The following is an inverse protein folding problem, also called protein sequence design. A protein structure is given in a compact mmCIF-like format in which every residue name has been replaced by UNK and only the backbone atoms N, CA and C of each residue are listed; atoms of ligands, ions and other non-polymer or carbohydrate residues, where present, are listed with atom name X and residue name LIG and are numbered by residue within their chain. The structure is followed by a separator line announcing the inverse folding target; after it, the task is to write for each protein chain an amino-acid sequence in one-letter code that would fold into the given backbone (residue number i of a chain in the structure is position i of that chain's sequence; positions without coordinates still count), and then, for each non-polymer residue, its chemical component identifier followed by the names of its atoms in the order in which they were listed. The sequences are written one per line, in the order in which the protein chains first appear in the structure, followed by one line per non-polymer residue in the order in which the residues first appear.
data_IF_831367610446
#
_entry.id   IF_831367610446
#
_cell.length_a   1.000
_cell.length_b   1.000
_cell.length_c   1.000
_cell.angle_alpha   90.00
_cell.angle_beta   90.00
_cell.angle_gamma   90.00
#
_symmetry.space_group_name_H-M   'P 1'
#
loop_
_entity.id
_entity.type
_entity.pdbx_description
1 polymer ?
#
# COMPACT_ATOMS: atom_id res chain seq x y z
N UNK A 1 -8.30 -9.15 -6.48
CA UNK A 1 -9.15 -8.89 -5.60
C UNK A 1 -9.22 -7.92 -4.75
N UNK A 2 -9.85 -6.56 -4.54
CA UNK A 2 -9.55 -5.82 -3.41
C UNK A 2 -9.59 -5.95 -2.31
N UNK A 3 -9.13 -4.40 -1.33
CA UNK A 3 -9.10 -4.62 -0.18
C UNK A 3 -10.15 -5.09 0.56
N UNK A 4 -10.92 -5.90 1.27
CA UNK A 4 -11.57 -6.50 2.00
C UNK A 4 -12.36 -5.26 3.11
N UNK A 5 -13.35 -4.92 2.93
CA UNK A 5 -13.89 -3.88 4.01
C UNK A 5 -14.75 -4.52 5.01
N UNK A 6 -14.31 -5.27 5.79
CA UNK A 6 -15.21 -6.01 6.46
C UNK A 6 -16.04 -4.83 7.80
N UNK A 7 -17.61 -4.97 8.42
CA UNK A 7 -17.72 -4.03 9.41
C UNK A 7 -16.99 -4.56 10.98
N UNK A 8 -15.48 -4.06 10.85
CA UNK A 8 -15.13 -4.56 12.22
C UNK A 8 -14.72 -2.81 12.33
N UNK A 9 -14.28 -2.79 13.77
CA UNK A 9 -13.30 -1.21 13.95
C UNK A 9 -11.90 -1.67 13.54
N UNK A 10 -11.09 -0.52 13.62
CA UNK A 10 -9.68 -0.30 13.58
C UNK A 10 -9.02 -0.90 14.28
N UNK A 11 -8.20 -1.95 14.44
CA UNK A 11 -7.50 -2.17 15.54
C UNK A 11 -6.08 -1.24 15.97
N UNK A 12 -5.96 -0.98 16.66
CA UNK A 12 -4.74 -0.11 17.30
C UNK A 12 -3.69 -0.58 17.69
N UNK A 13 -2.33 0.11 16.92
CA UNK A 13 -1.34 -0.78 17.64
C UNK A 13 -0.34 0.37 18.70
N UNK A 14 0.43 -0.33 18.94
CA UNK A 14 1.59 0.70 19.50
C UNK A 14 1.61 2.29 18.84
N UNK A 15 2.05 2.96 19.77
CA UNK A 15 2.48 4.66 18.84
C UNK A 15 3.18 4.83 17.93
N UNK A 16 3.06 5.28 16.72
CA UNK A 16 4.05 5.73 15.36
C UNK A 16 3.67 6.95 15.52
N UNK A 17 4.48 7.60 16.16
CA UNK A 17 4.29 9.55 16.48
C UNK A 17 4.74 10.53 15.39
N UNK A 18 5.43 9.45 14.55
CA UNK A 18 5.88 10.14 13.56
C UNK A 18 4.82 10.41 12.68
N UNK A 19 3.97 9.33 12.44
CA UNK A 19 2.34 10.25 11.33
C UNK A 19 1.33 10.38 12.02
N UNK A 20 1.00 9.05 13.62
CA UNK A 20 -0.25 9.09 14.11
C UNK A 20 -0.16 10.02 15.45
N UNK A 21 -1.80 10.41 15.37
CA UNK A 21 -1.67 10.54 17.01
C UNK A 21 -2.17 10.09 17.61
N UNK A 22 -1.01 9.73 18.86
CA UNK A 22 -1.66 8.93 20.26
C UNK A 22 -2.43 8.06 20.25
N UNK A 23 -2.35 6.98 20.22
CA UNK A 23 -3.29 5.92 20.27
C UNK A 23 -4.02 5.88 18.97
N UNK A 24 -3.80 6.36 18.05
CA UNK A 24 -4.43 5.85 16.69
C UNK A 24 -3.82 5.18 15.88
N UNK A 25 -2.37 4.78 15.86
CA UNK A 25 -1.80 4.28 14.57
C UNK A 25 -2.39 2.78 14.32
N UNK A 26 -2.83 2.41 12.87
CA UNK A 26 -3.12 1.42 12.87
C UNK A 26 -1.96 0.01 13.42
N UNK A 27 -2.93 -1.17 13.56
CA UNK A 27 -2.20 -2.20 13.23
C UNK A 27 -2.20 -2.73 12.20
N UNK A 28 -2.44 -2.31 11.23
CA UNK A 28 -2.48 -2.79 9.63
C UNK A 28 -2.65 -1.81 8.78
N UNK A 29 -2.05 -1.88 7.54
CA UNK A 29 -2.00 -0.79 6.26
C UNK A 29 -2.12 -2.14 5.47
N UNK A 30 -2.22 -1.35 4.37
CA UNK A 30 -2.68 -2.13 2.99
C UNK A 30 -2.29 -1.75 1.58
N UNK A 31 -0.68 -2.51 1.59
CA UNK A 31 0.05 -1.97 0.06
C UNK A 31 -0.60 -1.93 -1.19
N UNK A 32 -0.74 -1.79 -1.89
CA UNK A 32 -0.76 -2.24 -3.46
C UNK A 32 0.22 -1.89 -4.52
N UNK A 33 0.92 -2.46 -5.31
CA UNK A 33 1.43 -1.64 -6.51
C UNK A 33 1.12 -2.49 -7.37
N UNK A 34 1.23 -1.55 -8.72
CA UNK A 34 0.59 -1.49 -9.82
C UNK A 34 1.56 -0.93 -11.00
N UNK A 35 1.29 -1.29 -12.48
CA UNK A 35 2.64 -0.84 -12.98
C UNK A 35 3.79 -1.28 -13.15
N UNK A 36 4.25 -2.37 -12.14
CA UNK A 36 6.00 -2.51 -11.92
C UNK A 36 6.23 -3.42 -13.10
N UNK A 37 7.08 -3.30 -13.60
CA UNK A 37 7.23 -3.80 -15.11
C UNK A 37 8.82 -4.42 -14.83
N UNK A 38 8.41 -5.76 -15.00
CA UNK A 38 9.71 -6.89 -14.79
C UNK A 38 10.93 -6.84 -16.15
N UNK A 39 11.67 -6.62 -15.03
CA UNK A 39 12.94 -6.21 -16.29
C UNK A 39 12.93 -7.43 -17.25
N UNK A 40 13.67 -7.62 -18.17
CA UNK A 40 14.34 -8.64 -19.01
C UNK A 40 15.25 -9.65 -18.13
N UNK A 41 15.02 -10.99 -18.22
CA UNK A 41 15.32 -11.99 -18.23
C UNK A 41 16.85 -11.59 -18.36
N UNK A 42 17.70 -10.80 -17.62
CA UNK A 42 19.49 -10.89 -17.50
C UNK A 42 19.84 -12.14 -16.57
N UNK A 43 20.69 -13.35 -17.72
CA UNK A 43 21.13 -14.63 -17.06
C UNK A 43 22.42 -14.43 -15.98
N UNK A 44 22.55 -14.81 -15.13
CA UNK A 44 21.44 -15.17 -14.06
C UNK A 44 21.07 -14.11 -12.76
N UNK A 45 19.92 -13.93 -12.69
CA UNK A 45 19.19 -14.37 -12.08
C UNK A 45 17.68 -14.64 -12.94
N UNK A 46 16.89 -15.18 -11.95
CA UNK A 46 14.91 -16.00 -12.75
C UNK A 46 14.49 -14.38 -11.80
N UNK A 47 14.30 -13.70 -11.97
CA UNK A 47 13.23 -12.70 -11.72
C UNK A 47 11.78 -13.06 -11.52
N UNK A 48 11.18 -12.90 -10.92
CA UNK A 48 9.64 -13.18 -10.32
C UNK A 48 8.69 -12.17 -11.10
N UNK A 49 7.61 -12.78 -11.68
CA UNK A 49 6.85 -11.95 -12.43
C UNK A 49 6.26 -10.43 -11.01
N UNK A 50 5.95 -9.13 -11.07
CA UNK A 50 5.76 -8.46 -9.77
C UNK A 50 4.33 -8.66 -9.75
N UNK A 51 3.93 -8.94 -8.34
CA UNK A 51 2.28 -8.72 -7.82
C UNK A 51 1.22 -8.01 -7.95
N UNK A 52 1.40 -6.87 -9.43
CA UNK A 52 0.97 -6.14 -9.77
C UNK A 52 -0.53 -6.51 -9.23
N UNK A 53 -1.33 -5.49 -8.81
CA UNK A 53 -2.63 -5.82 -8.07
C UNK A 53 -3.10 -6.24 -7.49
N UNK A 54 -1.91 -7.18 -6.55
CA UNK A 54 -2.33 -7.50 -5.52
C UNK A 54 -2.15 -6.59 -4.01
N UNK A 55 -2.93 -7.45 -3.22
CA UNK A 55 -3.03 -6.29 -1.99
C UNK A 55 -2.22 -6.67 -0.47
N UNK A 56 -1.45 -6.47 -0.20
CA UNK A 56 -0.62 -7.17 0.47
C UNK A 56 -1.36 -5.91 2.28
N UNK A 57 -1.36 -7.45 3.28
CA UNK A 57 -1.94 -6.82 4.59
C UNK A 57 -0.84 -6.70 5.28
N UNK A 58 0.15 -5.34 5.33
CA UNK A 58 0.73 -4.96 6.37
C UNK A 58 0.84 -4.98 7.83
N UNK A 59 1.84 -5.66 8.49
CA UNK A 59 1.40 -5.85 9.83
C UNK A 59 2.47 -4.99 10.53
N UNK A 60 1.96 -3.83 11.58
CA UNK A 60 3.12 -3.40 13.01
C UNK A 60 3.99 -4.20 13.13
N UNK A 61 5.49 -3.93 13.43
CA UNK A 61 6.50 -4.41 13.98
C UNK A 61 5.86 -4.02 15.29
N UNK A 62 6.21 -5.22 16.03
CA UNK A 62 6.08 -5.18 17.77
C UNK A 62 7.35 -4.43 18.35
N UNK A 63 8.05 -4.26 17.86
CA UNK A 63 9.38 -3.22 18.56
C UNK A 63 9.43 -2.10 18.12
N UNK A 64 8.88 -1.82 16.56
CA UNK A 64 9.61 -0.23 15.95
C UNK A 64 8.20 -0.17 15.32
N UNK A 65 6.91 0.67 15.70
CA UNK A 65 6.15 0.65 15.69
C UNK A 65 5.46 1.68 14.77
N UNK A 66 6.60 2.08 13.83
CA UNK A 66 6.19 2.99 12.58
C UNK A 66 6.59 1.93 11.29
N UNK A 67 6.96 0.58 11.79
CA UNK A 67 7.47 -0.17 10.79
C UNK A 67 6.42 -1.06 10.09
N UNK A 68 5.85 -1.57 9.18
CA UNK A 68 4.91 -2.06 8.66
C UNK A 68 5.18 -3.12 7.41
N UNK A 69 5.10 -4.38 8.42
CA UNK A 69 6.08 -5.54 7.46
C UNK A 69 4.74 -6.58 6.73
N UNK A 70 4.97 -7.00 5.55
CA UNK A 70 4.30 -8.54 5.05
C UNK A 70 5.75 -9.51 4.80
N UNK A 71 6.01 -10.55 5.14
CA UNK A 71 6.83 -11.17 5.08
C UNK A 71 6.28 -13.03 4.69
N UNK A 72 5.52 -12.78 3.17
CA UNK A 72 4.88 -14.25 3.46
C UNK A 72 4.79 -14.66 1.60
N UNK A 73 4.41 -15.84 1.40
CA UNK A 73 3.97 -16.11 0.18
C UNK A 73 5.67 -15.96 -1.04
N UNK A 74 6.66 -15.91 -0.58
CA UNK A 74 7.83 -15.71 -1.22
C UNK A 74 8.06 -13.82 -1.61
N UNK A 75 7.35 -13.16 -1.16
CA UNK A 75 7.02 -11.81 -1.20
C UNK A 75 7.60 -11.16 0.37
N UNK A 76 8.40 -9.69 0.36
CA UNK A 76 8.35 -9.08 1.37
C UNK A 76 8.31 -7.50 0.79
N UNK A 77 7.47 -6.94 1.77
CA UNK A 77 7.04 -5.43 1.77
C UNK A 77 6.86 -4.70 3.11
N UNK A 78 7.85 -3.54 3.16
CA UNK A 78 8.00 -2.77 3.89
C UNK A 78 8.05 -1.57 3.96
N UNK A 79 6.96 -0.81 5.00
CA UNK A 79 6.73 0.40 4.83
C UNK A 79 7.00 1.00 6.09
N UNK A 80 7.55 2.36 6.40
CA UNK A 80 7.93 2.70 7.14
C UNK A 80 7.91 4.64 7.21
N UNK A 81 7.66 4.56 8.57
CA UNK A 81 8.14 6.22 8.76
C UNK A 81 9.24 6.50 9.49
N UNK A 82 10.40 6.80 9.12
CA UNK A 82 11.35 6.96 10.07
C UNK A 82 11.14 8.41 10.76
N UNK A 83 11.37 8.46 11.85
CA UNK A 83 11.57 9.79 12.48
C UNK A 83 13.30 10.85 12.50
N UNK A 84 13.93 10.32 11.38
CA UNK A 84 15.01 11.12 10.82
C UNK A 84 14.82 12.43 10.84
N UNK A 85 15.86 13.50 10.79
CA UNK A 85 15.19 14.84 10.69
C UNK A 85 16.27 15.15 8.98
N UNK A 86 15.17 15.57 8.59
CA UNK A 86 13.63 15.42 8.27
C UNK A 86 13.17 14.46 8.35
N UNK A 87 11.66 14.28 8.46
CA UNK A 87 11.33 12.58 8.99
C UNK A 87 10.79 11.83 7.96
N UNK A 88 11.01 11.30 7.12
CA UNK A 88 10.91 10.05 5.59
C UNK A 88 9.64 9.48 5.78
N UNK A 89 9.06 8.66 4.80
CA UNK A 89 8.26 7.87 4.40
C UNK A 89 9.09 7.00 3.39
N UNK A 90 8.91 5.65 3.54
CA UNK A 90 10.11 4.88 2.46
C UNK A 90 8.99 3.50 2.62
N UNK A 91 9.14 3.07 1.33
CA UNK A 91 8.34 1.90 1.15
C UNK A 91 9.09 1.08 -0.14
N UNK A 92 8.91 -0.29 0.33
CA UNK A 92 9.48 -1.42 -0.52
C UNK A 92 9.16 -2.72 -1.07
N UNK A 93 9.30 -3.27 -2.29
CA UNK A 93 8.66 -4.54 -2.49
C UNK A 93 10.02 -5.33 -2.84
N UNK A 94 10.41 -6.60 -2.27
CA UNK A 94 11.38 -7.35 -2.33
C UNK A 94 10.69 -8.90 -2.76
N UNK A 95 11.59 -9.64 -3.21
CA UNK A 95 11.34 -10.84 -3.16
C UNK A 95 11.90 -11.77 -1.94
N UNK A 96 11.48 -12.99 -1.56
CA UNK A 96 12.34 -13.61 -0.76
C UNK A 96 14.02 -13.76 -0.67
N UNK A 97 14.43 -13.89 -1.82
CA UNK A 97 16.06 -13.79 -2.25
C UNK A 97 16.48 -12.37 -2.25
N UNK A 98 16.07 -11.53 -1.90
CA UNK A 98 16.05 -9.99 -1.48
C UNK A 98 16.56 -9.21 -2.65
N UNK A 99 16.15 -9.37 -4.00
CA UNK A 99 15.58 -8.65 -5.14
C UNK A 99 14.54 -7.64 -5.34
N UNK A 100 14.79 -6.72 -5.66
CA UNK A 100 14.45 -5.47 -5.49
C UNK A 100 12.97 -5.09 -6.76
N UNK A 101 11.82 -4.96 -6.48
CA UNK A 101 10.61 -4.73 -7.39
C UNK A 101 10.43 -3.67 -7.25
N UNK A 102 10.48 -2.62 -6.24
CA UNK A 102 9.51 -1.32 -6.09
C UNK A 102 10.75 -0.91 -4.70
N UNK A 103 10.99 0.63 -4.87
CA UNK A 103 11.57 1.31 -3.82
C UNK A 103 10.99 2.66 -4.28
N UNK A 104 10.38 3.69 -3.11
CA UNK A 104 10.20 4.47 -3.34
C UNK A 104 10.75 5.22 -1.93
N UNK A 105 10.88 6.46 -1.58
CA UNK A 105 11.46 7.75 -0.63
C UNK A 105 11.24 8.67 -0.73
N UNK A 106 10.33 9.19 0.42
CA UNK A 106 9.76 10.38 0.40
C UNK A 106 10.36 11.24 1.50
N UNK A 107 10.72 12.66 1.08
CA UNK A 107 11.35 12.91 2.24
C UNK A 107 10.37 13.77 3.47
N UNK A 108 9.15 13.25 3.83
CA UNK A 108 8.01 13.99 4.51
C UNK A 108 7.49 12.20 4.79
N UNK A 109 6.43 12.59 5.99
CA UNK A 109 5.38 11.69 6.41
C UNK A 109 4.22 11.79 5.58
N UNK A 110 3.98 10.84 4.77
CA UNK A 110 2.46 11.23 3.73
C UNK A 110 1.39 10.81 4.44
N UNK A 111 0.64 11.32 3.82
CA UNK A 111 -1.05 10.94 3.87
C UNK A 111 -1.35 9.44 3.52
N UNK A 112 -2.88 8.99 4.06
CA UNK A 112 -3.41 7.62 3.59
C UNK A 112 -3.74 8.10 1.89
N UNK A 113 -3.34 6.80 1.11
CA UNK A 113 -3.38 7.13 -0.41
C UNK A 113 -2.26 7.46 -1.35
N UNK A 114 -1.47 8.41 -0.49
CA UNK A 114 -0.45 8.84 -1.46
C UNK A 114 0.14 7.83 -2.26
N UNK A 115 0.43 8.27 -3.68
CA UNK A 115 1.01 8.06 -4.97
C UNK A 115 2.59 7.52 -5.05
N UNK A 116 3.25 6.65 -4.04
CA UNK A 116 4.61 6.20 -4.68
C UNK A 116 5.05 5.72 -5.72
N UNK A 117 5.91 6.76 -6.48
CA UNK A 117 6.72 6.06 -7.71
C UNK A 117 7.49 5.43 -7.48
N UNK A 118 7.89 4.75 -8.40
CA UNK A 118 9.67 3.51 -7.93
C UNK A 118 10.45 4.29 -8.74
N UNK A 119 11.50 4.40 -7.83
CA UNK A 119 13.02 4.72 -7.61
C UNK A 119 13.62 4.04 -8.79
N UNK A 120 13.60 2.79 -8.90
CA UNK A 120 14.25 2.05 -9.32
C UNK A 120 13.62 2.37 -11.16
N UNK A 121 14.62 2.83 -11.74
CA UNK A 121 14.54 3.48 -13.69
C UNK A 121 15.50 2.21 -14.19
N UNK A 122 15.94 1.82 -13.60
CA UNK A 122 16.68 0.58 -14.47
C UNK A 122 16.86 -0.52 -14.09
N UNK A 123 17.61 -1.93 -14.42
CA UNK A 123 17.64 -3.06 -14.45
C UNK A 123 19.20 -3.24 -13.99
N UNK A 124 19.44 -3.07 -12.62
CA UNK A 124 20.76 -3.32 -12.32
C UNK A 124 20.40 -4.93 -11.63
N UNK A 125 22.17 -5.54 -10.90
CA UNK A 125 22.53 -6.32 -10.69
C UNK A 125 21.23 -6.97 -9.49
N UNK A 126 20.92 -6.27 -8.61
CA UNK A 126 20.05 -6.34 -7.93
C UNK A 126 18.53 -6.05 -7.76
N UNK A 127 18.45 -5.19 -9.14
CA UNK A 127 17.18 -4.93 -9.13
C UNK A 127 16.22 -5.91 -10.06
N UNK A 128 14.89 -6.25 -10.25
CA UNK A 128 14.83 -7.38 -11.06
C UNK A 128 13.11 -6.56 -11.73
N UNK A 129 12.93 -5.19 -11.26
CA UNK A 129 11.77 -4.82 -11.83
C UNK A 129 11.94 -2.92 -11.91
N UNK A 130 11.33 -2.32 -12.64
CA UNK A 130 11.79 -0.79 -12.92
C UNK A 130 10.12 0.01 -12.80
N UNK A 131 9.91 0.93 -13.02
CA UNK A 131 8.70 1.83 -13.04
C UNK A 131 7.40 1.38 -12.04
N UNK A 132 6.38 2.20 -12.40
CA UNK A 132 5.09 1.58 -12.08
C UNK A 132 5.14 2.60 -10.51
N UNK A 133 3.89 2.17 -9.46
CA UNK A 133 3.58 2.83 -8.34
C UNK A 133 2.99 2.12 -7.35
N UNK A 134 3.54 2.38 -6.65
CA UNK A 134 2.99 1.97 -4.75
C UNK A 134 1.72 2.97 -4.07
N UNK A 135 0.10 2.47 -3.72
CA UNK A 135 -0.57 3.10 -2.56
C UNK A 135 -0.39 2.06 -1.74
N UNK A 136 -0.30 3.14 -0.31
CA UNK A 136 -0.53 2.55 0.94
C UNK A 136 -1.94 2.72 1.37
N UNK A 137 -2.59 2.45 1.73
CA UNK A 137 -4.18 2.68 2.54
C UNK A 137 -4.36 2.24 3.69
N UNK A 138 -4.69 2.74 5.19
CA UNK A 138 -5.85 2.33 6.47
C UNK A 138 -6.87 2.30 6.38
N UNK A 139 -7.87 2.53 5.66
CA UNK A 139 -9.04 2.62 5.64
C UNK A 139 -10.04 3.71 6.28
N UNK A 140 -9.25 4.78 6.56
CA UNK A 140 -9.99 6.09 7.00
C UNK A 140 -10.84 6.88 6.19
N UNK A 141 -10.07 7.34 4.91
CA UNK A 141 -10.34 7.80 3.97
C UNK A 141 -11.95 6.99 3.70
N UNK A 142 -11.26 5.49 3.28
CA UNK A 142 -12.56 4.70 2.40
C UNK A 142 -13.42 4.57 3.69
N UNK A 143 -13.54 4.73 4.98
CA UNK A 143 -14.41 4.43 5.95
C UNK A 143 -15.29 6.28 5.76
N UNK A 144 -14.72 6.97 5.64
CA UNK A 144 -15.42 8.33 5.50
C UNK A 144 -16.12 8.25 4.19
N UNK A 145 -15.21 8.36 3.56
CA UNK A 145 -16.28 8.27 1.71
C UNK A 145 -17.30 7.28 2.41
N UNK A 146 -17.75 6.14 2.38
CA UNK A 146 -19.03 4.83 2.77
C UNK A 146 -19.44 5.74 3.61
N UNK A 147 -19.77 6.81 4.89
CA UNK A 147 -20.33 7.26 5.88
C UNK A 147 -21.28 8.34 5.10
N UNK A 148 -20.20 8.93 4.14
CA UNK A 148 -20.42 10.19 3.29
C UNK A 148 -21.97 9.64 2.52
N UNK A 149 -21.80 8.44 1.55
CA UNK A 149 -22.35 8.17 0.81
C UNK A 149 -23.58 7.26 1.38
N UNK A 150 -23.57 6.99 2.32
CA UNK A 150 -24.61 6.34 3.36
C UNK A 150 -24.50 4.37 3.15
N UNK A 151 -23.43 4.36 2.68
CA UNK A 151 -22.82 2.86 3.11
C UNK A 151 -22.25 2.25 4.03
N UNK A 152 -22.56 1.01 4.61
CA UNK A 152 -22.21 0.39 5.48
C UNK A 152 -20.55 -0.42 4.92
N UNK A 153 -20.08 -0.53 5.85
CA UNK A 153 -18.92 -1.43 5.54
C UNK A 153 -19.46 -3.13 5.67
N UNK A 154 -18.78 -3.98 5.24
CA UNK A 154 -19.85 -5.80 5.43
C UNK A 154 -18.73 -6.48 4.58
N UNK A 155 -18.77 -7.81 4.90
CA UNK A 155 -17.86 -8.77 4.56
C UNK A 155 -17.92 -9.01 3.16
N UNK A 156 -18.59 -8.49 2.63
CA UNK A 156 -18.93 -8.60 0.63
C UNK A 156 -18.21 -7.68 0.03
N UNK A 157 -18.22 -6.75 0.52
CA UNK A 157 -17.44 -5.15 0.42
C UNK A 157 -15.68 -5.18 0.44
N UNK A 158 -15.87 -4.86 -0.85
CA UNK A 158 -14.32 -4.98 -1.39
C UNK A 158 -13.90 -3.57 -1.96
N UNK A 159 -12.69 -2.74 -1.74
CA UNK A 159 -12.05 -1.72 -2.25
C UNK A 159 -10.91 -1.83 -3.22
N UNK A 160 -10.83 -0.68 -3.24
CA UNK A 160 -9.45 -0.30 -4.17
C UNK A 160 -9.67 1.15 -4.78
N UNK A 161 -8.25 1.18 -4.79
CA UNK A 161 -7.75 2.49 -5.05
C UNK A 161 -6.37 2.64 -6.20
N UNK A 162 -6.68 3.61 -6.77
CA UNK A 162 -6.09 3.79 -7.83
C UNK A 162 -6.20 5.36 -8.64
N UNK A 163 -4.61 5.62 -8.65
CA UNK A 163 -4.52 7.08 -9.19
C UNK A 163 -4.88 7.18 -10.84
N UNK A 164 -5.73 8.89 -10.91
CA UNK A 164 -6.08 8.89 -12.28
C UNK A 164 -4.68 9.52 -13.07
N UNK A 165 -4.59 9.92 -14.27
CA UNK A 165 -3.60 10.56 -14.86
C UNK A 165 -2.64 11.81 -14.52
N UNK A 166 -3.40 12.60 -13.64
CA UNK A 166 -3.19 13.76 -13.25
C UNK A 166 -3.06 13.35 -11.46
N UNK A 167 -2.85 12.20 -11.18
CA UNK A 167 -2.62 11.61 -9.56
C UNK A 167 -3.36 11.90 -8.49
N UNK A 168 -4.78 12.02 -9.28
CA UNK A 168 -6.30 12.31 -8.14
C UNK A 168 -6.17 10.54 -8.09
N UNK A 169 -6.84 10.50 -6.55
CA UNK A 169 -7.05 9.30 -6.31
C UNK A 169 -8.99 9.00 -6.82
N UNK A 170 -8.77 7.58 -7.39
CA UNK A 170 -10.23 7.15 -7.23
C UNK A 170 -10.47 5.92 -6.55
N UNK A 171 -11.31 6.07 -5.27
CA UNK A 171 -11.96 5.05 -4.60
C UNK A 171 -12.90 4.15 -5.56
N UNK A 172 -12.75 2.84 -5.30
CA UNK A 172 -13.88 1.75 -6.03
C UNK A 172 -14.36 1.17 -5.12
N UNK A 173 -15.88 1.17 -5.27
CA UNK A 173 -16.53 -0.08 -3.91
C UNK A 173 -17.21 -0.87 -5.07
N UNK A 174 -17.35 -2.37 -4.67
CA UNK A 174 -17.98 -3.76 -5.51
C UNK A 174 -18.30 -4.18 -3.95
N UNK A 175 -19.48 -4.34 -3.96
CA UNK A 175 -20.10 -5.48 -3.26
C UNK A 175 -21.07 -6.38 -3.59
N UNK A 176 -20.80 -7.46 -3.77
CA UNK A 176 -20.54 -8.77 -4.15
C UNK A 176 -22.43 -9.19 -3.88
N UNK A 177 -22.70 -8.75 -2.92
CA UNK A 177 -24.47 -9.55 -2.62
C UNK A 177 -25.44 -8.93 -3.39
N UNK A 178 -25.12 -7.58 -3.97
CA UNK A 178 -26.24 -6.92 -4.79
C UNK A 178 -25.86 -6.14 -6.08
N UNK A 179 -24.05 -6.88 -6.52
CA UNK A 179 -23.46 -6.40 -7.40
C UNK A 179 -23.42 -4.91 -7.74
N UNK A 180 -22.93 -4.25 -6.66
CA UNK A 180 -22.95 -2.80 -6.32
C UNK A 180 -21.58 -2.39 -6.76
N UNK A 181 -21.36 -0.99 -7.70
CA UNK A 181 -19.83 -1.03 -8.26
C UNK A 181 -20.26 0.71 -8.26
N UNK A 182 -19.28 1.32 -7.12
CA UNK A 182 -19.04 2.62 -7.28
C UNK A 182 -17.84 3.22 -7.01
N UNK A 183 -17.58 4.32 -8.07
CA UNK A 183 -16.12 4.97 -8.64
C UNK A 183 -16.46 6.52 -8.24
N UNK A 184 -15.59 6.91 -6.95
CA UNK A 184 -15.66 8.07 -6.58
C UNK A 184 -14.42 8.79 -6.68
N UNK A 185 -13.98 9.78 -7.23
CA UNK A 185 -13.11 10.51 -7.73
C UNK A 185 -12.77 11.60 -6.01
N UNK A 186 -11.33 11.29 -5.57
CA UNK A 186 -11.44 11.95 -4.00
C UNK A 186 -10.67 13.01 -4.43
N UNK A 187 -11.16 14.36 -3.94
CA UNK A 187 -10.56 15.61 -4.02
C UNK A 187 -10.70 16.14 -2.42
N UNK A 188 -9.24 15.31 -1.86
CA UNK A 188 -9.23 15.95 -0.33
C UNK A 188 -9.28 17.50 -0.14
#
# INVERSE_FOLDING_TARGET
MGQPMPDVPIEYGNDCLARFPAGKTPKYLYARFSQVVRCDPHTPPVCHTPPNDVVFKLTQDAVSPCVFMYDQSGWIVTFYFAFDSPPVTYVQLQDALGYLYFSDFVPTPVDEGYVFHNDLTRCEAMECAHGGIAIVTWTDHATDILKAINMSKANDLFMEVFPTDDDKLVYKFCKLKDATNIKILFEP
#
